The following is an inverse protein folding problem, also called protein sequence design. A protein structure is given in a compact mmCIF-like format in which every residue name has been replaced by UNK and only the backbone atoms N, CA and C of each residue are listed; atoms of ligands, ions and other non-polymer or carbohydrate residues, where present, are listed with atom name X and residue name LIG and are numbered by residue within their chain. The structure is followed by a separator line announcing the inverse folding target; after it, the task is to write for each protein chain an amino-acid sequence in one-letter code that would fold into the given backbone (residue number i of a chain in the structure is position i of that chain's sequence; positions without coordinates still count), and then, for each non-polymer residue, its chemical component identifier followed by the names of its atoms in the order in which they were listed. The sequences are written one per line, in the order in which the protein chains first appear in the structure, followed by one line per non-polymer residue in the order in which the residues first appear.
data_IF_083352340461
#
_entry.id   IF_083352340461
#
_cell.length_a   1.000
_cell.length_b   1.000
_cell.length_c   1.000
_cell.angle_alpha   90.00
_cell.angle_beta   90.00
_cell.angle_gamma   90.00
#
_symmetry.space_group_name_H-M   'P 1'
#
loop_
_entity.id
_entity.type
_entity.pdbx_description
1 polymer ?
#
# COMPACT_ATOMS: atom_id res chain seq x y z
N UNK A 1 -21.20 -0.85 1.25
CA UNK A 1 -20.37 0.45 1.95
C UNK A 1 -19.23 -1.23 1.97
N UNK A 2 -18.47 -0.82 1.22
CA UNK A 2 -16.81 -1.56 1.21
C UNK A 2 -16.46 -2.16 2.82
N UNK A 3 -15.75 -3.33 2.74
CA UNK A 3 -15.12 -4.02 3.94
C UNK A 3 -13.76 -3.38 4.14
N UNK A 4 -13.03 -3.30 4.70
CA UNK A 4 -12.43 -2.75 5.45
C UNK A 4 -11.06 -3.30 6.35
N UNK A 5 -9.96 -4.07 6.38
CA UNK A 5 -9.60 -4.21 6.94
C UNK A 5 -8.65 -3.44 8.25
N UNK A 6 -8.69 -2.15 7.59
CA UNK A 6 -8.00 -1.46 8.34
C UNK A 6 -9.66 -1.09 9.67
N UNK A 7 -10.62 -1.14 9.62
CA UNK A 7 -11.72 -1.11 10.36
C UNK A 7 -11.72 -1.68 11.84
N UNK A 8 -11.63 -2.74 11.71
CA UNK A 8 -11.43 -3.58 12.77
C UNK A 8 -10.04 -2.93 14.09
N UNK A 9 -8.91 -2.76 12.78
CA UNK A 9 -7.50 -1.48 13.35
C UNK A 9 -8.33 -0.09 14.16
N UNK A 10 -8.95 0.40 13.67
CA UNK A 10 -9.31 1.90 13.64
C UNK A 10 -10.41 1.09 15.24
N UNK A 11 -11.09 0.94 15.05
CA UNK A 11 -12.22 0.08 16.05
C UNK A 11 -11.39 -0.10 17.85
N UNK A 12 -10.40 -0.96 17.47
CA UNK A 12 -9.42 -1.86 18.46
C UNK A 12 -8.60 -0.63 19.37
N UNK A 13 -8.46 0.25 18.42
CA UNK A 13 -7.38 1.47 18.68
C UNK A 13 -8.54 2.56 19.39
N UNK A 14 -9.53 2.73 19.24
CA UNK A 14 -10.77 3.74 19.72
C UNK A 14 -11.61 3.09 21.19
N UNK A 15 -11.19 1.91 21.13
CA UNK A 15 -12.03 0.85 22.17
C UNK A 15 -10.67 0.80 23.44
N UNK A 16 -9.17 1.38 23.14
CA UNK A 16 -8.42 1.04 23.80
C UNK A 16 -8.19 2.09 25.01
N UNK A 17 -7.46 1.74 26.06
CA UNK A 17 -7.36 2.81 26.95
C UNK A 17 -5.60 3.39 26.86
N UNK A 18 -5.72 3.63 25.24
CA UNK A 18 -4.24 4.26 24.97
C UNK A 18 -4.74 5.91 24.39
N UNK A 19 -3.53 6.58 25.13
CA UNK A 19 -3.58 7.87 25.29
C UNK A 19 -3.02 8.14 23.47
N UNK A 20 -2.59 7.56 23.01
CA UNK A 20 -2.12 7.44 21.87
C UNK A 20 -3.03 8.11 20.69
N UNK A 21 -2.72 9.01 20.04
CA UNK A 21 -4.01 9.47 18.90
C UNK A 21 -3.29 8.80 17.82
N UNK A 22 -3.99 8.05 16.81
CA UNK A 22 -4.45 7.17 15.76
C UNK A 22 -3.95 8.24 13.94
N UNK A 23 -3.17 7.99 13.72
CA UNK A 23 -2.86 8.75 12.27
C UNK A 23 -2.98 8.25 11.40
N UNK A 24 -3.98 8.13 10.58
CA UNK A 24 -4.29 7.41 9.35
C UNK A 24 -3.07 8.12 8.01
N UNK A 25 -2.35 7.64 7.46
CA UNK A 25 -1.73 8.02 5.99
C UNK A 25 -2.06 7.15 4.91
N UNK A 26 -1.82 7.82 4.10
CA UNK A 26 -1.76 7.25 2.67
C UNK A 26 -2.29 8.30 1.57
N UNK A 27 -2.45 7.52 0.59
CA UNK A 27 -2.86 8.42 -0.67
C UNK A 27 -4.11 8.61 -0.75
N UNK A 28 -4.47 9.87 -1.77
CA UNK A 28 -5.59 10.70 -1.87
C UNK A 28 -6.55 9.17 -2.39
N UNK A 29 -7.76 9.63 -2.12
CA UNK A 29 -8.61 8.69 -2.58
C UNK A 29 -8.79 7.31 -2.71
N UNK A 30 -8.45 6.55 -1.51
CA UNK A 30 -7.97 5.43 -0.62
C UNK A 30 -9.81 4.84 0.44
N UNK A 31 -10.04 6.25 0.63
CA UNK A 31 -11.15 6.05 1.51
C UNK A 31 -10.52 6.29 2.80
N UNK A 32 -9.81 7.15 3.26
CA UNK A 32 -9.82 7.12 4.84
C UNK A 32 -10.36 8.23 5.44
N UNK A 33 -11.08 9.39 5.05
CA UNK A 33 -11.86 9.97 5.57
C UNK A 33 -13.25 9.13 5.97
N UNK A 34 -13.96 8.29 4.66
CA UNK A 34 -15.25 7.67 4.71
C UNK A 34 -14.80 6.66 5.69
N UNK A 35 -13.70 5.44 6.27
CA UNK A 35 -13.96 4.46 7.14
C UNK A 35 -13.30 5.27 8.42
N UNK A 36 -12.72 6.49 8.51
CA UNK A 36 -13.16 6.64 10.02
C UNK A 36 -14.23 7.36 10.47
N UNK A 37 -14.75 8.60 9.70
CA UNK A 37 -16.29 8.73 9.72
C UNK A 37 -17.11 7.48 9.89
N UNK A 38 -17.06 6.76 9.27
CA UNK A 38 -17.97 5.65 9.34
C UNK A 38 -17.72 4.87 10.81
N UNK A 39 -16.81 4.39 11.33
CA UNK A 39 -16.45 4.12 12.42
C UNK A 39 -16.69 5.18 14.14
N UNK A 40 -16.30 5.94 13.91
CA UNK A 40 -16.58 7.08 14.54
C UNK A 40 -17.96 7.17 15.09
N UNK A 41 -18.69 7.28 14.10
CA UNK A 41 -19.89 7.82 13.56
C UNK A 41 -20.99 6.59 14.77
N UNK A 42 -20.32 5.45 14.46
CA UNK A 42 -20.70 4.17 15.28
C UNK A 42 -20.55 4.14 16.57
N UNK A 43 -19.21 4.54 17.04
CA UNK A 43 -18.89 4.19 18.07
C UNK A 43 -18.96 5.24 19.01
N UNK A 44 -19.45 6.47 18.54
CA UNK A 44 -18.99 7.68 19.63
C UNK A 44 -20.50 8.53 19.48
N UNK A 45 -21.20 8.96 20.30
CA UNK A 45 -22.38 10.21 19.97
C UNK A 45 -22.11 11.77 19.62
N UNK A 46 -21.09 11.52 20.54
CA UNK A 46 -20.43 13.16 19.67
C UNK A 46 -19.02 12.95 18.87
N UNK A 47 -19.77 12.86 17.35
CA UNK A 47 -18.45 13.14 16.34
C UNK A 47 -18.22 14.32 15.84
N UNK A 48 -16.68 14.65 15.91
CA UNK A 48 -16.84 15.95 15.49
C UNK A 48 -15.82 16.00 14.91
N UNK A 49 -15.94 16.33 13.20
CA UNK A 49 -14.88 16.57 12.24
C UNK A 49 -14.37 17.36 11.54
N UNK A 50 -13.36 18.03 11.69
CA UNK A 50 -13.01 18.86 11.08
C UNK A 50 -11.83 18.66 10.03
N UNK A 51 -12.08 19.30 8.79
CA UNK A 51 -11.48 19.22 7.83
C UNK A 51 -10.51 20.42 7.19
N UNK A 52 -9.07 20.64 7.84
CA UNK A 52 -7.86 21.11 7.72
C UNK A 52 -7.59 21.70 6.44
N UNK A 53 -8.15 21.10 5.26
CA UNK A 53 -7.94 21.92 3.98
C UNK A 53 -9.06 22.68 3.74
N UNK A 54 -10.51 22.50 3.96
CA UNK A 54 -11.72 23.48 3.91
C UNK A 54 -11.25 24.54 4.57
N UNK A 55 -10.68 24.66 6.01
CA UNK A 55 -10.62 25.13 6.89
C UNK A 55 -9.48 26.62 6.60
N UNK A 56 -8.17 26.07 5.49
CA UNK A 56 -7.27 26.96 5.54
C UNK A 56 -7.63 27.61 3.81
N UNK A 57 -8.94 27.36 3.21
CA UNK A 57 -9.64 28.00 2.10
C UNK A 57 -10.40 28.84 2.36
N UNK A 58 -11.34 28.32 3.56
CA UNK A 58 -12.40 29.58 4.10
C UNK A 58 -11.79 30.07 5.26
N UNK A 59 -11.93 30.03 6.17
CA UNK A 59 -11.87 30.75 7.45
C UNK A 59 -10.53 30.74 8.05
N UNK A 60 -9.80 29.85 7.80
CA UNK A 60 -8.84 29.74 8.24
C UNK A 60 -8.26 29.86 10.32
N UNK A 61 -9.55 29.02 10.88
CA UNK A 61 -9.38 29.51 12.12
C UNK A 61 -8.40 28.67 12.65
N UNK A 62 -8.12 27.54 12.01
CA UNK A 62 -6.73 27.10 12.82
C UNK A 62 -5.46 27.69 12.65
N UNK A 63 -5.46 28.87 11.75
CA UNK A 63 -4.29 28.83 11.44
C UNK A 63 -2.93 29.14 12.31
N UNK A 64 -3.29 29.90 13.09
CA UNK A 64 -2.79 30.40 14.40
C UNK A 64 -2.74 30.20 15.52
N UNK A 65 -3.36 28.72 15.54
CA UNK A 65 -3.56 27.86 16.90
C UNK A 65 -1.59 27.61 17.15
N UNK A 66 -2.03 28.09 18.63
CA UNK A 66 -0.51 27.41 19.10
C UNK A 66 -0.45 26.98 20.42
N UNK A 67 -1.69 26.52 20.92
CA UNK A 67 -1.73 26.07 22.04
C UNK A 67 -3.02 25.29 22.16
N UNK A 68 -3.05 24.15 22.82
CA UNK A 68 -4.13 23.29 22.99
C UNK A 68 -5.70 24.24 23.61
N UNK A 69 -5.33 25.06 24.38
CA UNK A 69 -6.70 25.89 25.01
C UNK A 69 -7.00 26.65 23.73
N UNK A 70 -6.17 27.55 22.17
CA UNK A 70 -6.68 27.66 21.16
C UNK A 70 -7.33 26.65 20.69
N UNK A 71 -6.89 26.14 20.68
CA UNK A 71 -7.51 24.30 19.80
C UNK A 71 -8.55 23.98 20.20
N UNK A 72 -9.20 24.09 21.21
CA UNK A 72 -10.41 23.83 21.84
C UNK A 72 -11.41 24.86 21.75
N UNK A 73 -11.21 26.12 22.13
CA UNK A 73 -11.96 27.19 21.50
C UNK A 73 -12.62 26.96 20.44
N UNK A 74 -11.21 26.98 19.10
CA UNK A 74 -11.72 27.00 17.81
C UNK A 74 -12.78 25.46 17.64
N UNK A 75 -12.65 24.40 18.25
CA UNK A 75 -13.14 23.47 18.04
C UNK A 75 -14.70 23.39 18.49
N UNK A 76 -14.89 24.46 19.77
CA UNK A 76 -16.36 24.41 20.24
C UNK A 76 -16.69 25.43 19.62
N UNK A 77 -16.40 26.45 19.12
CA UNK A 77 -16.85 27.16 17.84
C UNK A 77 -17.39 26.78 16.67
N UNK A 78 -17.13 25.47 16.49
CA UNK A 78 -17.56 24.62 15.23
C UNK A 78 -18.53 23.60 16.02
N UNK A 79 -18.43 22.69 16.90
CA UNK A 79 -18.87 21.50 17.48
C UNK A 79 -20.16 22.15 18.67
N UNK A 80 -20.14 23.38 18.85
CA UNK A 80 -21.29 23.67 19.71
C UNK A 80 -21.70 22.79 21.18
N UNK A 81 -22.60 22.24 21.45
CA UNK A 81 -22.66 21.66 22.66
C UNK A 81 -22.47 19.96 22.15
N UNK A 82 -21.42 19.32 21.29
CA UNK A 82 -21.31 18.47 21.15
C UNK A 82 -20.00 17.77 22.13
N UNK A 83 -19.19 18.92 22.71
CA UNK A 83 -17.90 18.37 23.34
C UNK A 83 -18.48 18.31 24.61
N UNK A 84 -18.29 16.67 24.93
CA UNK A 84 -18.80 16.27 25.88
C UNK A 84 -17.56 15.24 26.30
N UNK A 85 -17.93 14.44 27.12
CA UNK A 85 -16.64 13.41 27.86
C UNK A 85 -16.25 12.82 27.37
N UNK A 86 -15.04 12.51 27.55
CA UNK A 86 -14.05 11.82 26.22
C UNK A 86 -14.98 10.48 26.11
N UNK A 87 -15.08 9.66 27.12
CA UNK A 87 -16.18 8.56 26.12
C UNK A 87 -17.02 8.46 25.09
N UNK A 88 -17.19 10.06 25.05
CA UNK A 88 -18.95 10.38 24.14
C UNK A 88 -18.37 11.20 23.13
N UNK A 89 -17.33 11.42 23.28
CA UNK A 89 -17.12 12.58 21.93
C UNK A 89 -15.60 12.19 21.37
N UNK A 90 -16.00 11.70 20.22
CA UNK A 90 -14.38 11.78 18.91
C UNK A 90 -13.84 13.05 18.37
N UNK A 91 -12.83 13.39 18.37
CA UNK A 91 -12.46 15.09 17.05
C UNK A 91 -11.76 14.16 16.60
N UNK A 92 -12.28 14.34 15.12
CA UNK A 92 -11.34 13.24 13.37
C UNK A 92 -11.49 15.15 13.20
N UNK A 93 -9.17 14.97 12.73
CA UNK A 93 -9.06 16.34 12.46
C UNK A 93 -8.66 15.43 11.12
N UNK A 94 -9.25 15.86 9.90
CA UNK A 94 -9.13 15.56 8.59
C UNK A 94 -7.79 16.52 7.76
N UNK A 95 -7.64 15.41 7.00
CA UNK A 95 -6.25 16.30 5.97
C UNK A 95 -5.37 17.65 7.11
N UNK A 96 -4.60 16.67 8.03
CA UNK A 96 -3.89 17.74 8.98
C UNK A 96 -3.03 17.99 8.71
N UNK A 97 -2.03 17.97 7.64
CA UNK A 97 -1.20 17.99 6.67
C UNK A 97 -1.60 19.78 6.11
N UNK A 98 -2.30 20.05 5.87
CA UNK A 98 -2.73 21.58 5.74
C UNK A 98 -2.49 22.45 6.42
N UNK A 99 -2.47 22.24 7.80
CA UNK A 99 -1.27 22.86 8.72
C UNK A 99 -0.43 22.07 9.91
N UNK A 100 0.78 22.19 9.09
CA UNK A 100 2.16 21.44 9.52
C UNK A 100 2.26 21.59 11.44
N UNK A 101 2.17 22.91 11.16
CA UNK A 101 2.27 23.14 12.97
C UNK A 101 1.33 22.34 13.80
N UNK A 102 -0.11 21.91 13.69
CA UNK A 102 -0.46 20.81 14.16
C UNK A 102 -0.49 19.35 14.61
N UNK A 103 0.66 19.16 13.56
CA UNK A 103 1.30 17.62 14.03
C UNK A 103 2.11 17.68 15.56
N UNK A 104 2.38 18.79 15.38
CA UNK A 104 3.53 18.93 16.84
C UNK A 104 2.46 19.19 17.81
N UNK A 105 1.30 19.78 18.16
CA UNK A 105 0.33 19.73 18.75
C UNK A 105 -0.80 18.48 19.12
N UNK A 106 -0.53 17.44 18.09
CA UNK A 106 -0.93 16.12 18.45
C UNK A 106 -0.34 15.60 19.84
N UNK A 107 0.83 16.22 20.23
CA UNK A 107 2.00 15.57 21.65
C UNK A 107 0.90 15.88 22.16
N UNK A 108 0.80 17.39 22.41
CA UNK A 108 -0.24 18.40 23.72
C UNK A 108 -1.21 17.39 23.94
N UNK A 109 -2.37 17.04 23.29
CA UNK A 109 -3.47 17.18 23.14
C UNK A 109 -3.42 15.58 23.32
N UNK A 110 -2.59 14.71 23.23
CA UNK A 110 -2.56 13.44 23.69
C UNK A 110 -2.08 13.12 25.18
N UNK A 111 -1.58 13.89 25.65
CA UNK A 111 -0.82 13.93 26.73
C UNK A 111 -2.08 14.58 27.53
N UNK A 112 -2.98 15.53 27.45
CA UNK A 112 -4.18 16.57 27.77
C UNK A 112 -5.35 15.36 28.15
N UNK A 113 -5.23 14.38 27.18
CA UNK A 113 -6.40 13.76 27.18
C UNK A 113 -7.49 13.42 27.48
N UNK A 114 -8.17 14.74 27.14
CA UNK A 114 -9.35 15.64 27.23
C UNK A 114 -10.37 14.99 26.58
N UNK A 115 -10.51 14.47 25.34
CA UNK A 115 -10.81 13.94 24.31
C UNK A 115 -10.31 12.68 23.29
N UNK A 116 -11.18 12.17 23.13
CA UNK A 116 -10.74 10.78 22.46
C UNK A 116 -9.96 11.78 20.33
N UNK A 117 -9.10 11.54 20.36
CA UNK A 117 -8.48 11.91 18.66
C UNK A 117 -8.37 11.04 17.88
N UNK A 118 -8.38 11.27 16.47
CA UNK A 118 -8.10 10.63 15.19
C UNK A 118 -7.64 11.74 14.49
N UNK A 119 -6.68 11.31 13.57
CA UNK A 119 -6.27 12.33 12.42
C UNK A 119 -5.55 11.56 11.38
N UNK A 120 -6.40 12.28 10.34
CA UNK A 120 -6.19 12.02 8.61
C UNK A 120 -5.56 12.40 7.73
N UNK A 121 -4.43 12.36 7.05
CA UNK A 121 -3.84 13.26 6.00
C UNK A 121 -3.28 12.44 4.80
N UNK A 122 -3.13 13.01 3.43
CA UNK A 122 -2.64 12.62 2.31
C UNK A 122 -0.98 13.27 2.43
N UNK A 123 0.23 12.69 1.97
CA UNK A 123 1.63 12.76 2.01
C UNK A 123 1.82 13.29 3.77
N UNK A 124 1.57 12.69 4.88
CA UNK A 124 1.57 13.12 5.86
C UNK A 124 3.50 12.68 6.09
N UNK A 125 3.53 11.34 5.06
CA UNK A 125 4.76 10.66 5.55
C UNK A 125 6.39 12.26 4.83
N UNK A 126 5.69 12.77 4.09
CA UNK A 126 6.75 14.27 3.59
C UNK A 126 6.23 15.06 4.90
N UNK A 127 4.90 15.22 5.10
CA UNK A 127 5.19 16.52 5.78
C UNK A 127 5.80 16.10 7.39
N UNK A 128 5.78 14.90 7.77
CA UNK A 128 6.45 14.91 9.26
C UNK A 128 8.26 14.84 8.46
N UNK A 129 8.56 14.05 7.58
CA UNK A 129 9.89 14.51 7.37
C UNK A 129 10.64 15.84 7.29
N UNK A 130 9.71 16.81 6.97
CA UNK A 130 10.20 18.56 7.20
C UNK A 130 9.59 18.98 8.25
N UNK A 131 8.61 18.17 9.54
CA UNK A 131 8.34 19.16 10.64
C UNK A 131 9.33 19.10 11.58
N UNK A 132 9.95 19.76 11.96
CA UNK A 132 10.91 20.02 13.34
C UNK A 132 10.93 19.27 14.99
N UNK A 133 9.70 18.64 15.06
CA UNK A 133 9.45 17.66 15.84
C UNK A 133 8.14 16.70 15.69
N UNK A 134 8.74 15.56 15.03
CA UNK A 134 7.83 14.23 15.21
C UNK A 134 7.17 13.82 16.87
N UNK A 135 6.41 13.87 17.13
CA UNK A 135 5.70 13.49 18.12
C UNK A 135 5.36 11.96 18.30
N UNK A 136 6.94 11.80 18.34
CA UNK A 136 7.30 10.09 18.19
C UNK A 136 6.75 9.94 20.29
N UNK A 137 5.78 8.77 20.13
CA UNK A 137 5.19 8.04 21.39
C UNK A 137 3.81 8.49 21.72
N UNK A 138 3.42 9.78 21.19
CA UNK A 138 2.26 10.09 21.12
C UNK A 138 1.15 9.98 20.12
N UNK A 139 1.58 9.51 18.89
CA UNK A 139 0.77 9.03 18.22
C UNK A 139 1.31 7.81 17.39
N UNK A 140 0.00 6.86 16.93
CA UNK A 140 0.27 5.83 16.62
C UNK A 140 0.06 6.01 15.13
N UNK A 141 1.22 5.72 13.89
CA UNK A 141 0.85 5.68 12.84
C UNK A 141 0.19 4.36 12.11
N UNK A 142 -0.56 4.56 11.07
CA UNK A 142 -0.98 3.78 10.07
C UNK A 142 -1.07 3.91 8.78
N UNK A 143 -0.70 3.36 7.96
CA UNK A 143 -0.66 3.35 6.30
C UNK A 143 -2.21 2.68 5.80
N UNK A 144 -3.04 3.26 4.96
CA UNK A 144 -3.91 3.07 4.18
C UNK A 144 -3.61 2.92 2.97
N UNK A 145 -3.70 1.44 2.54
CA UNK A 145 -3.57 1.47 0.91
C UNK A 145 -5.31 1.21 0.16
N UNK A 146 -5.16 1.18 -1.42
CA UNK A 146 -6.49 0.90 -1.73
C UNK A 146 -6.37 -0.28 -1.03
N UNK A 147 -7.86 -1.42 -1.79
CA UNK A 147 -8.04 -2.26 -1.53
C UNK A 147 -7.42 -3.41 -1.46
N UNK A 148 -6.91 -4.04 -0.97
CA UNK A 148 -6.27 -5.74 -1.39
C UNK A 148 -7.31 -6.57 -2.06
N UNK A 149 -6.15 -7.53 -2.46
CA UNK A 149 -7.29 -8.33 -3.38
C UNK A 149 -8.40 -9.09 -2.61
N UNK A 150 -7.99 -9.90 -1.20
CA UNK A 150 -8.93 -10.16 0.24
C UNK A 150 -10.65 -8.97 0.20
N UNK A 151 -9.83 -8.05 0.33
CA UNK A 151 -10.72 -7.02 0.60
C UNK A 151 -12.12 -6.89 -0.62
N UNK A 152 -11.14 -6.91 -2.18
CA UNK A 152 -11.75 -6.89 -3.11
C UNK A 152 -12.71 -8.04 -3.28
N UNK A 153 -12.36 -9.16 -2.65
CA UNK A 153 -13.33 -10.21 -2.83
C UNK A 153 -14.31 -9.80 -1.95
N UNK A 154 -14.20 -9.91 -0.57
CA UNK A 154 -15.53 -9.29 0.10
C UNK A 154 -16.59 -8.35 -0.41
N UNK A 155 -15.99 -7.40 -1.23
CA UNK A 155 -16.65 -6.30 -1.94
C UNK A 155 -17.71 -6.96 -3.10
N UNK A 156 -16.79 -8.01 -3.41
CA UNK A 156 -18.02 -8.75 -4.88
C UNK A 156 -19.00 -10.03 -4.05
N UNK A 157 -19.07 -9.85 -2.88
CA UNK A 157 -19.79 -10.53 -2.19
C UNK A 157 -19.22 -12.47 -1.66
N UNK A 158 -17.83 -12.40 -1.36
CA UNK A 158 -17.12 -13.53 -1.18
C UNK A 158 -17.18 -13.47 0.28
N UNK A 159 -18.07 -14.55 0.92
CA UNK A 159 -18.23 -14.34 2.89
C UNK A 159 -17.21 -14.89 2.90
N UNK A 160 -16.69 -14.15 4.78
CA UNK A 160 -15.71 -14.85 5.57
C UNK A 160 -15.64 -16.69 5.33
N UNK A 161 -16.47 -17.44 5.22
CA UNK A 161 -16.51 -18.56 5.14
C UNK A 161 -15.52 -19.66 4.13
N UNK A 162 -15.86 -18.41 2.99
CA UNK A 162 -15.25 -19.06 1.85
C UNK A 162 -13.41 -18.44 1.78
N UNK A 163 -13.45 -17.29 2.16
CA UNK A 163 -11.90 -16.70 2.64
C UNK A 163 -11.27 -17.23 3.82
N UNK A 164 -11.71 -18.46 4.65
CA UNK A 164 -11.04 -19.04 5.55
C UNK A 164 -10.83 -20.22 4.84
N UNK A 165 -11.86 -20.61 3.95
CA UNK A 165 -11.37 -22.27 3.36
C UNK A 165 -10.46 -22.38 2.70
N UNK A 166 -10.50 -21.29 1.95
CA UNK A 166 -9.26 -21.06 0.99
C UNK A 166 -7.68 -20.84 1.55
N UNK A 167 -8.21 -19.64 2.70
CA UNK A 167 -6.70 -20.01 3.97
C UNK A 167 -6.53 -20.83 4.25
N UNK A 168 -6.96 -21.60 5.16
CA UNK A 168 -6.59 -23.25 5.33
C UNK A 168 -5.85 -24.17 4.49
N UNK A 169 -6.81 -23.83 3.14
CA UNK A 169 -6.05 -24.52 2.11
C UNK A 169 -4.71 -23.94 1.54
N UNK A 170 -4.06 -22.71 1.92
CA UNK A 170 -3.11 -22.09 1.80
C UNK A 170 -2.03 -22.57 2.99
N UNK A 171 -2.03 -22.48 3.98
CA UNK A 171 -1.33 -22.94 5.48
C UNK A 171 -1.59 -24.72 5.20
N UNK A 172 -2.14 -25.20 4.08
CA UNK A 172 -1.84 -26.75 4.30
C UNK A 172 -1.26 -26.76 3.52
N UNK A 173 -0.74 -25.96 2.32
CA UNK A 173 -0.12 -26.00 0.90
C UNK A 173 -0.65 -27.11 0.14
N UNK A 174 -2.06 -26.87 -0.08
CA UNK A 174 -3.15 -27.73 -1.03
C UNK A 174 -3.84 -26.75 -2.18
N UNK A 175 -3.79 -27.39 -2.88
CA UNK A 175 -4.42 -27.10 -4.16
C UNK A 175 -5.94 -26.59 -4.22
N UNK A 176 -6.43 -25.72 -4.71
CA UNK A 176 -8.07 -25.73 -4.31
C UNK A 176 -8.37 -26.88 -5.84
N UNK A 177 -10.03 -27.63 -5.51
CA UNK A 177 -10.45 -28.08 -7.07
C UNK A 177 -10.55 -26.92 -8.03
N UNK A 178 -11.06 -27.78 -9.29
CA UNK A 178 -10.85 -26.45 -10.38
C UNK A 178 -11.69 -26.12 -10.71
N UNK A 179 -13.10 -25.45 -10.21
CA UNK A 179 -13.86 -25.12 -10.02
C UNK A 179 -13.51 -23.86 -9.31
N UNK A 180 -13.04 -24.36 -8.21
CA UNK A 180 -12.91 -22.99 -7.22
C UNK A 180 -11.92 -22.64 -7.44
N UNK A 181 -10.53 -22.67 -8.19
CA UNK A 181 -9.65 -22.39 -8.77
C UNK A 181 -9.86 -21.49 -9.80
N UNK A 182 -10.55 -21.62 -10.97
CA UNK A 182 -10.82 -20.77 -12.00
C UNK A 182 -11.97 -20.05 -11.62
N UNK A 183 -13.12 -20.23 -10.21
CA UNK A 183 -13.88 -18.78 -9.65
C UNK A 183 -12.40 -18.18 -9.28
N UNK A 184 -11.77 -18.37 -8.61
CA UNK A 184 -10.92 -17.34 -8.06
C UNK A 184 -9.87 -16.46 -9.10
N UNK A 185 -9.38 -17.29 -10.22
CA UNK A 185 -8.92 -16.53 -11.20
C UNK A 185 -9.89 -15.76 -12.21
N UNK A 186 -11.03 -15.93 -11.97
CA UNK A 186 -11.93 -14.84 -12.63
C UNK A 186 -12.14 -13.50 -12.04
N UNK A 187 -11.96 -13.63 -10.53
CA UNK A 187 -11.74 -12.64 -9.37
C UNK A 187 -10.64 -11.93 -9.68
N UNK A 188 -9.47 -12.71 -9.94
CA UNK A 188 -8.52 -11.98 -10.02
C UNK A 188 -7.88 -11.01 -11.10
N UNK A 189 -8.71 -11.84 -12.04
CA UNK A 189 -8.49 -11.20 -13.58
C UNK A 189 -9.60 -9.67 -13.61
N UNK A 190 -10.50 -10.00 -12.62
CA UNK A 190 -11.15 -8.54 -12.57
C UNK A 190 -10.58 -7.65 -11.96
N UNK A 191 -10.17 -8.08 -10.84
CA UNK A 191 -9.05 -7.22 -10.02
C UNK A 191 -7.64 -6.67 -10.47
N UNK A 192 -7.13 -7.37 -11.33
CA UNK A 192 -6.37 -6.37 -12.38
C UNK A 192 -6.83 -5.37 -13.05
N UNK A 193 -7.83 -5.59 -13.69
CA UNK A 193 -8.97 -4.29 -14.48
C UNK A 193 -9.46 -3.29 -13.70
N UNK A 194 -10.06 -3.63 -12.47
CA UNK A 194 -10.29 -2.81 -11.82
C UNK A 194 -10.22 -1.92 -10.19
N UNK A 195 -9.18 -2.84 -9.97
CA UNK A 195 -7.58 -2.18 -9.24
C UNK A 195 -8.57 -2.38 -7.81
N UNK A 196 -8.16 -1.40 -6.72
CA UNK A 196 -8.21 -1.36 -5.22
C UNK A 196 -8.67 0.62 -4.73
N UNK A 197 -9.46 0.94 -5.65
CA UNK A 197 -9.22 2.80 -5.87
C UNK A 197 -10.97 2.07 -5.11
N UNK A 198 -11.33 2.61 -4.12
CA UNK A 198 -12.73 2.45 -3.44
C UNK A 198 -14.03 3.08 -4.94
N UNK A 199 -13.54 4.05 -5.23
CA UNK A 199 -14.66 4.93 -6.58
C UNK A 199 -14.70 3.42 -7.50
N UNK A 200 -13.49 3.35 -8.37
CA UNK A 200 -13.26 2.02 -9.24
C UNK A 200 -14.19 1.11 -8.60
N UNK A 201 -14.22 0.56 -7.62
CA UNK A 201 -14.83 -0.75 -7.33
C UNK A 201 -16.06 -0.36 -6.92
N UNK A 202 -16.69 0.83 -6.58
CA UNK A 202 -18.27 1.12 -5.91
C UNK A 202 -18.16 1.49 -7.51
N UNK A 203 -17.79 1.97 -8.61
CA UNK A 203 -18.72 2.11 -10.27
C UNK A 203 -18.61 0.96 -10.66
N UNK A 204 -17.91 -0.21 -10.53
CA UNK A 204 -17.81 -1.17 -10.77
C UNK A 204 -18.91 -2.02 -10.66
N UNK A 205 -19.52 -2.28 -9.13
CA UNK A 205 -20.27 -2.99 -8.18
C UNK A 205 -21.62 -2.40 -8.96
N UNK A 206 -21.92 -1.31 -8.86
CA UNK A 206 -23.56 -0.65 -9.41
C UNK A 206 -23.32 -0.51 -10.50
N UNK A 207 -22.36 -0.20 -12.25
CA UNK A 207 -22.81 0.13 -13.09
C UNK A 207 -22.19 -1.24 -13.94
N UNK A 208 -21.22 -1.79 -13.60
CA UNK A 208 -20.68 -2.94 -14.44
C UNK A 208 -20.22 -2.32 -15.87
N UNK A 209 -19.86 -1.24 -15.63
CA UNK A 209 -19.26 -0.42 -16.74
C UNK A 209 -17.60 -0.22 -16.63
N UNK A 210 -16.99 -1.08 -17.42
CA UNK A 210 -15.54 -0.52 -17.58
C UNK A 210 -15.25 0.69 -17.81
N UNK A 211 -16.02 1.77 -18.47
CA UNK A 211 -15.91 2.72 -18.99
C UNK A 211 -15.62 3.86 -17.97
N UNK A 212 -16.85 3.34 -17.06
CA UNK A 212 -16.45 4.27 -15.96
C UNK A 212 -15.33 4.10 -15.06
N UNK A 213 -15.06 2.92 -14.76
CA UNK A 213 -14.17 2.42 -13.77
C UNK A 213 -12.32 3.09 -14.49
N UNK A 214 -12.51 3.45 -15.63
CA UNK A 214 -10.88 3.48 -16.34
C UNK A 214 -11.59 5.24 -16.73
N UNK A 215 -12.32 6.04 -16.61
CA UNK A 215 -12.31 7.14 -16.39
C UNK A 215 -11.77 7.84 -15.00
N UNK A 216 -12.22 6.95 -13.77
CA UNK A 216 -11.94 7.10 -12.56
C UNK A 216 -10.33 7.08 -11.60
N UNK A 217 -9.69 5.61 -12.95
CA UNK A 217 -8.63 5.63 -13.33
C UNK A 217 -7.89 6.39 -13.48
N UNK A 218 -7.96 6.67 -14.29
CA UNK A 218 -7.05 7.79 -15.29
C UNK A 218 -7.59 9.17 -14.56
N UNK A 219 -8.22 9.82 -14.08
CA UNK A 219 -8.68 11.12 -13.09
C UNK A 219 -7.98 10.81 -12.01
N UNK A 220 -7.79 9.79 -11.51
CA UNK A 220 -6.99 9.43 -10.19
C UNK A 220 -5.68 9.44 -10.77
N UNK A 221 -4.85 9.02 -11.46
CA UNK A 221 -3.37 9.45 -11.51
C UNK A 221 -2.67 10.63 -12.36
N UNK A 222 -3.91 11.29 -13.28
CA UNK A 222 -3.74 12.35 -13.26
C UNK A 222 -3.60 13.44 -12.28
N UNK A 223 -4.31 13.61 -11.06
CA UNK A 223 -4.57 13.63 -10.02
C UNK A 223 -3.52 13.20 -8.80
N UNK A 224 -3.03 12.58 -9.16
CA UNK A 224 -1.67 11.78 -8.26
C UNK A 224 -0.55 12.31 -8.80
N UNK A 225 -0.52 12.84 -10.73
CA UNK A 225 0.61 13.52 -10.74
C UNK A 225 0.58 14.82 -10.75
N UNK A 226 -0.55 15.62 -10.62
CA UNK A 226 -0.85 16.64 -10.42
C UNK A 226 -0.46 17.11 -8.86
N UNK A 227 -0.61 16.52 -7.67
CA UNK A 227 -0.51 16.74 -6.63
C UNK A 227 0.38 16.44 -6.15
N UNK A 228 1.13 15.35 -6.93
CA UNK A 228 2.68 15.40 -6.59
C UNK A 228 3.73 16.74 -6.93
N UNK A 229 2.81 17.33 -8.02
CA UNK A 229 3.71 18.73 -8.37
C UNK A 229 3.15 20.06 -7.54
N UNK A 230 2.70 19.54 -6.24
CA UNK A 230 2.48 21.08 -5.76
C UNK A 230 3.80 21.63 -4.40
N UNK A 231 4.54 20.23 -4.56
CA UNK A 231 5.33 20.47 -3.30
C UNK A 231 6.32 21.20 -3.79
N UNK A 232 7.05 21.52 -4.48
CA UNK A 232 8.28 21.97 -4.56
C UNK A 232 8.55 22.32 -6.18
N UNK A 233 8.33 23.86 -6.51
CA UNK A 233 8.14 24.43 -7.97
C UNK A 233 9.32 24.04 -8.77
N UNK A 234 10.18 23.38 -8.25
CA UNK A 234 11.96 23.16 -8.86
C UNK A 234 11.77 21.76 -9.61
N UNK A 235 11.33 20.88 -7.88
CA UNK A 235 11.18 19.21 -8.46
C UNK A 235 10.57 19.12 -9.40
N UNK A 236 9.06 19.69 -9.00
CA UNK A 236 7.55 19.56 -9.35
C UNK A 236 7.83 18.85 -10.97
N UNK A 237 8.62 19.32 -11.74
CA UNK A 237 8.63 18.72 -12.89
C UNK A 237 9.39 17.07 -12.75
N UNK A 238 10.16 16.66 -11.94
CA UNK A 238 11.36 15.94 -11.78
C UNK A 238 10.21 14.73 -11.00
N UNK A 239 9.52 14.76 -10.25
CA UNK A 239 8.38 14.34 -9.35
C UNK A 239 7.63 13.30 -10.30
N UNK A 240 6.74 14.63 -11.50
CA UNK A 240 5.94 14.38 -12.22
C UNK A 240 6.52 13.38 -13.25
N UNK A 241 7.95 13.73 -13.64
CA UNK A 241 8.30 12.90 -14.55
C UNK A 241 8.22 11.10 -14.27
N UNK A 242 8.75 11.40 -13.11
CA UNK A 242 9.18 10.10 -12.72
C UNK A 242 7.90 9.19 -12.61
N UNK A 243 6.95 9.88 -11.99
CA UNK A 243 5.95 8.94 -11.60
C UNK A 243 4.94 8.52 -13.16
N UNK A 244 5.28 9.73 -14.09
CA UNK A 244 4.61 8.85 -15.51
C UNK A 244 5.85 7.88 -16.03
N UNK A 245 6.74 7.71 -15.83
CA UNK A 245 7.54 6.49 -16.06
C UNK A 245 7.69 5.36 -15.62
N UNK A 246 7.03 5.51 -14.62
CA UNK A 246 7.01 4.42 -13.43
C UNK A 246 5.89 3.22 -14.69
N UNK A 247 4.86 3.56 -15.67
CA UNK A 247 4.24 2.25 -16.31
C UNK A 247 5.59 1.88 -17.16
N UNK A 248 5.97 2.84 -17.95
CA UNK A 248 7.22 2.65 -19.27
C UNK A 248 8.57 1.65 -18.78
N UNK A 249 8.69 2.35 -17.45
CA UNK A 249 10.23 1.30 -16.63
C UNK A 249 9.31 0.18 -16.48
N UNK A 250 8.25 -0.40 -16.02
CA UNK A 250 7.68 -1.48 -16.19
C UNK A 250 7.71 -2.89 -17.03
N UNK A 251 7.16 -2.14 -18.75
CA UNK A 251 7.41 -2.82 -19.94
C UNK A 251 9.27 -3.26 -20.01
N UNK A 252 9.88 -2.60 -19.06
CA UNK A 252 11.28 -3.01 -19.48
C UNK A 252 11.86 -4.42 -18.95
N UNK A 253 13.23 -4.96 -19.71
CA UNK A 253 13.35 -5.96 -19.15
C UNK A 253 13.81 -5.96 -17.75
N UNK A 254 14.48 -5.27 -17.48
CA UNK A 254 15.25 -4.73 -16.09
C UNK A 254 14.32 -3.83 -14.83
N UNK A 255 13.26 -3.36 -15.29
CA UNK A 255 11.93 -2.54 -14.86
C UNK A 255 12.67 -1.89 -13.35
N UNK A 256 13.51 -1.22 -13.54
CA UNK A 256 14.06 -0.03 -12.71
C UNK A 256 14.26 1.15 -13.23
N UNK A 257 14.19 1.72 -12.37
CA UNK A 257 14.28 3.08 -12.93
C UNK A 257 16.05 3.60 -13.39
N UNK A 258 15.42 4.08 -14.51
CA UNK A 258 16.70 5.11 -15.15
C UNK A 258 17.38 6.17 -15.09
N UNK A 259 17.77 6.95 -14.05
CA UNK A 259 17.62 8.33 -13.89
C UNK A 259 18.35 9.09 -15.16
N UNK A 260 18.90 8.47 -16.27
CA UNK A 260 18.88 9.13 -17.51
C UNK A 260 17.78 9.68 -18.10
N UNK A 261 17.22 8.72 -17.82
CA UNK A 261 15.40 8.69 -18.86
C UNK A 261 14.74 9.94 -18.02
N UNK A 262 14.60 10.38 -17.11
CA UNK A 262 14.08 11.37 -16.08
C UNK A 262 14.01 13.00 -16.83
N UNK A 263 15.13 13.41 -17.19
CA UNK A 263 15.46 14.46 -17.61
C UNK A 263 16.47 14.70 -19.15
N UNK A 264 16.62 12.94 -19.46
CA UNK A 264 17.29 13.07 -20.69
C UNK A 264 18.93 13.38 -20.75
N UNK A 265 19.28 13.85 -19.79
CA UNK A 265 20.72 13.88 -19.32
C UNK A 265 21.95 13.25 -19.07
N UNK A 266 23.05 12.94 -19.80
CA UNK A 266 23.80 11.66 -19.50
C UNK A 266 24.79 12.20 -18.29
N UNK A 267 25.29 11.18 -17.24
CA UNK A 267 25.93 11.45 -15.99
C UNK A 267 25.09 11.91 -14.79
N UNK A 268 23.75 11.71 -15.18
CA UNK A 268 22.43 11.63 -13.78
C UNK A 268 22.43 10.05 -13.13
N UNK A 269 22.65 10.39 -11.92
CA UNK A 269 22.74 8.97 -10.95
C UNK A 269 21.36 8.92 -10.07
N UNK A 270 20.96 7.42 -9.35
CA UNK A 270 20.27 7.31 -8.16
C UNK A 270 19.73 8.90 -7.81
N UNK A 271 20.93 9.22 -7.32
CA UNK A 271 21.36 9.77 -6.00
C UNK A 271 20.65 11.42 -6.10
N UNK A 272 20.98 11.75 -7.59
CA UNK A 272 20.50 13.55 -7.98
C UNK A 272 19.33 13.52 -7.72
N UNK A 273 17.85 12.39 -7.71
CA UNK A 273 16.53 12.36 -7.50
C UNK A 273 16.28 11.87 -6.32
N UNK A 274 17.12 11.42 -4.84
CA UNK A 274 16.55 10.98 -4.07
C UNK A 274 15.68 10.98 -3.30
N UNK A 275 15.08 12.48 -3.01
CA UNK A 275 14.30 13.41 -2.84
C UNK A 275 12.85 12.87 -3.34
N UNK A 276 12.67 13.28 -4.56
CA UNK A 276 11.80 12.81 -5.59
C UNK A 276 10.95 11.38 -5.60
N UNK A 277 12.18 10.75 -5.37
CA UNK A 277 11.87 9.42 -4.84
C UNK A 277 11.14 8.90 -3.87
N UNK A 278 11.81 9.69 -2.62
CA UNK A 278 11.18 9.69 -1.48
C UNK A 278 9.92 10.24 -1.14
N UNK A 279 9.60 11.58 -1.84
CA UNK A 279 8.68 12.00 -2.12
C UNK A 279 7.35 10.80 -2.45
N UNK A 280 7.47 10.51 -3.84
CA UNK A 280 6.72 9.53 -4.37
C UNK A 280 6.01 8.03 -3.59
N UNK A 281 7.41 7.91 -2.55
CA UNK A 281 6.93 6.45 -1.83
C UNK A 281 6.01 6.77 -0.59
N UNK A 282 6.85 8.10 0.05
CA UNK A 282 6.17 8.51 1.48
C UNK A 282 4.33 9.31 1.15
N UNK A 283 4.45 10.06 -0.32
CA UNK A 283 3.23 9.77 -0.78
C UNK A 283 1.86 8.85 -0.67
N UNK A 284 2.59 7.85 -0.65
CA UNK A 284 1.81 6.25 -1.20
C UNK A 284 1.37 6.38 -2.39
N UNK A 285 1.90 6.69 -3.33
CA UNK A 285 1.25 6.80 -4.56
C UNK A 285 2.83 6.33 -5.68
N UNK A 286 3.53 5.51 -5.21
CA UNK A 286 4.26 5.08 -5.27
C UNK A 286 4.88 3.63 -4.50
N UNK A 287 5.31 2.41 -4.77
CA UNK A 287 5.66 1.52 -4.11
C UNK A 287 6.77 1.10 -4.13
N UNK A 288 8.14 1.12 -3.45
CA UNK A 288 9.38 0.91 -3.82
C UNK A 288 10.02 -0.67 -3.40
N UNK A 289 10.77 -1.15 -4.35
CA UNK A 289 11.18 -2.02 -4.25
C UNK A 289 12.71 -1.93 -4.28
N UNK A 290 13.50 -2.47 -3.09
CA UNK A 290 15.16 -1.56 -3.43
C UNK A 290 15.84 -2.77 -3.43
N UNK A 291 16.95 -2.42 -4.49
CA UNK A 291 18.21 -3.45 -4.47
C UNK A 291 19.04 -3.49 -3.03
N UNK A 292 19.21 -4.91 -3.16
CA UNK A 292 20.27 -5.39 -2.31
C UNK A 292 21.49 -6.04 -2.79
N UNK A 293 22.36 -5.85 -1.91
CA UNK A 293 23.86 -6.33 -2.55
C UNK A 293 24.05 -8.04 -1.92
N UNK A 294 23.67 -8.42 -0.87
CA UNK A 294 23.87 -9.51 -0.33
C UNK A 294 22.31 -9.55 0.04
N UNK A 295 21.53 -11.17 -0.06
CA UNK A 295 20.45 -11.69 0.54
C UNK A 295 20.16 -12.28 1.24
N UNK A 296 21.06 -11.95 2.14
CA UNK A 296 21.41 -12.44 3.90
C UNK A 296 20.05 -11.64 4.84
N UNK A 297 19.61 -12.43 5.71
CA UNK A 297 18.68 -12.20 6.32
C UNK A 297 19.47 -11.07 7.77
N UNK A 298 18.99 -9.91 7.92
CA UNK A 298 17.76 -8.92 7.65
C UNK A 298 18.48 -7.84 6.48
N UNK A 299 17.58 -8.57 5.55
CA UNK A 299 17.29 -7.63 4.33
C UNK A 299 18.06 -6.30 4.08
N UNK A 300 17.59 -5.20 5.13
CA UNK A 300 18.26 -3.93 5.62
C UNK A 300 19.55 -3.81 5.44
N UNK A 301 20.06 -4.94 5.97
CA UNK A 301 21.32 -4.26 5.89
C UNK A 301 22.28 -4.68 4.84
N UNK A 302 21.68 -5.00 3.90
CA UNK A 302 22.32 -5.09 1.88
C UNK A 302 22.09 -3.96 0.96
N UNK A 303 21.29 -2.65 1.54
CA UNK A 303 20.45 -1.90 0.99
C UNK A 303 21.36 -1.22 0.59
N UNK A 304 22.86 -1.51 -0.05
CA UNK A 304 23.98 -0.16 -0.47
C UNK A 304 24.51 -0.06 -1.87
N UNK A 305 23.07 -0.48 -2.49
CA UNK A 305 22.70 -0.53 -3.69
C UNK A 305 22.35 0.12 -3.84
N UNK A 306 22.17 1.96 -5.17
CA UNK A 306 21.52 2.78 -5.46
C UNK A 306 20.88 2.77 -6.46
N UNK A 307 19.79 1.21 -6.37
CA UNK A 307 19.14 0.93 -7.44
C UNK A 307 17.56 0.64 -6.57
N UNK A 308 16.59 1.13 -7.24
CA UNK A 308 15.31 0.58 -6.85
C UNK A 308 14.23 0.34 -8.42
N UNK A 309 13.41 -0.57 -8.43
CA UNK A 309 12.10 -0.46 -8.56
C UNK A 309 11.01 0.66 -8.20
N UNK A 310 10.21 0.77 -9.31
CA UNK A 310 8.93 1.77 -9.08
C UNK A 310 7.67 1.42 -9.20
N UNK A 311 6.92 1.02 -8.76
CA UNK A 311 5.34 0.26 -8.88
C UNK A 311 4.32 1.06 -8.45
N UNK A 312 3.45 1.53 -9.06
CA UNK A 312 2.27 2.31 -8.72
C UNK A 312 1.36 1.02 -8.06
N UNK A 313 1.18 1.93 -6.80
CA UNK A 313 0.19 1.80 -5.53
C UNK A 313 -1.43 0.95 -5.89
N UNK A 314 -1.85 1.14 -7.35
CA UNK A 314 -2.97 0.39 -7.94
C UNK A 314 -2.57 -0.26 -8.99
N UNK A 315 -2.94 -1.37 -9.13
CA UNK A 315 -3.04 -2.24 -10.38
C UNK A 315 -3.62 -1.74 -11.80
N UNK A 316 -5.34 -1.25 -11.40
CA UNK A 316 -6.47 -0.62 -11.99
C UNK A 316 -5.87 0.34 -12.98
N UNK A 317 -4.53 0.98 -12.31
CA UNK A 317 -4.77 2.53 -12.81
C UNK A 317 -3.52 2.15 -13.84
N UNK A 318 -2.49 1.07 -13.57
CA UNK A 318 -1.59 0.26 -14.73
C UNK A 318 -1.94 -0.17 -15.63
N UNK A 319 -3.29 -0.79 -15.42
CA UNK A 319 -3.91 -1.97 -16.50
C UNK A 319 -4.59 -0.43 -17.41
N UNK A 320 -5.33 0.45 -16.54
CA UNK A 320 -5.32 1.62 -17.95
C UNK A 320 -4.71 2.31 -18.33
N UNK A 321 -3.61 2.44 -17.86
CA UNK A 321 -2.36 3.69 -18.90
C UNK A 321 -2.16 2.42 -19.65
N UNK A 322 -1.59 1.21 -19.82
CA UNK A 322 -1.35 0.38 -20.95
C UNK A 322 -2.02 -0.17 -21.69
N UNK A 323 -3.59 -0.62 -21.29
CA UNK A 323 -4.36 -1.25 -22.10
C UNK A 323 -5.97 -0.37 -22.87
N UNK A 324 -5.56 0.49 -21.93
CA UNK A 324 -7.24 1.71 -22.14
C UNK A 324 -8.06 0.75 -21.78
N UNK A 325 -9.21 1.29 -22.92
CA UNK A 325 -10.65 0.23 -22.49
C UNK A 325 -10.48 -1.54 -23.45
N UNK A 326 -9.16 -1.89 -23.46
CA UNK A 326 -9.32 -3.15 -24.37
C UNK A 326 -8.78 -3.99 -22.82
N UNK A 327 -10.29 -4.04 -22.48
CA UNK A 327 -10.27 -5.64 -21.30
C UNK A 327 -9.52 -6.93 -21.90
N UNK A 328 -9.59 -7.35 -23.20
CA UNK A 328 -9.61 -8.67 -23.70
C UNK A 328 -8.82 -8.83 -23.78
N UNK A 329 -7.58 -7.99 -23.28
CA UNK A 329 -5.92 -7.90 -23.39
C UNK A 329 -5.97 -8.82 -21.86
N UNK A 330 -6.65 -8.23 -21.07
CA UNK A 330 -6.27 -9.28 -19.46
C UNK A 330 -7.45 -10.69 -19.23
N UNK A 331 -8.80 -10.25 -19.77
CA UNK A 331 -9.55 -11.46 -19.18
C UNK A 331 -9.24 -12.56 -20.66
N UNK A 332 -8.64 -12.67 -21.69
CA UNK A 332 -9.09 -13.51 -22.81
C UNK A 332 -7.43 -14.44 -22.68
N UNK A 333 -6.66 -13.94 -21.59
CA UNK A 333 -5.35 -14.23 -21.35
C UNK A 333 -4.55 -14.96 -22.70
N UNK A 334 -4.59 -14.11 -23.67
CA UNK A 334 -3.99 -14.51 -24.58
C UNK A 334 -2.34 -14.03 -24.59
N UNK A 335 -1.80 -15.27 -25.16
CA UNK A 335 -0.42 -15.45 -24.70
C UNK A 335 0.33 -14.28 -25.87
N UNK A 336 0.15 -13.71 -26.46
CA UNK A 336 0.67 -12.33 -26.93
C UNK A 336 0.83 -11.09 -26.24
N UNK A 337 0.06 -11.25 -25.11
CA UNK A 337 0.59 -9.79 -24.12
C UNK A 337 1.07 -9.95 -23.75
N UNK A 338 2.61 -9.67 -22.55
CA UNK A 338 3.29 -9.94 -21.21
C UNK A 338 2.60 -9.21 -20.42
N UNK A 339 1.56 -10.21 -19.36
CA UNK A 339 0.77 -9.19 -18.03
C UNK A 339 2.31 -9.25 -16.74
N UNK A 340 3.59 -9.61 -17.37
CA UNK A 340 4.27 -9.87 -16.07
C UNK A 340 4.75 -8.76 -15.56
N UNK A 341 4.50 -7.08 -16.04
CA UNK A 341 4.69 -6.66 -15.01
C UNK A 341 3.02 -6.25 -14.35
N UNK A 342 2.13 -6.44 -14.93
CA UNK A 342 0.92 -6.06 -14.18
C UNK A 342 0.88 -7.38 -12.57
N UNK A 343 1.16 -8.48 -13.03
CA UNK A 343 1.45 -9.34 -11.79
C UNK A 343 2.82 -9.05 -11.10
N UNK A 344 3.41 -8.35 -11.02
CA UNK A 344 4.21 -7.98 -10.56
C UNK A 344 3.82 -6.50 -9.49
N UNK A 345 2.77 -5.70 -10.16
CA UNK A 345 2.44 -4.76 -9.48
C UNK A 345 1.80 -5.33 -8.59
N UNK A 346 0.47 -6.18 -8.66
CA UNK A 346 -0.07 -6.75 -7.79
C UNK A 346 0.64 -7.73 -6.61
N UNK A 347 1.80 -8.23 -6.75
CA UNK A 347 2.38 -9.04 -5.47
C UNK A 347 2.81 -7.68 -5.10
N UNK A 348 3.34 -6.56 -5.26
CA UNK A 348 4.11 -5.53 -4.65
C UNK A 348 3.39 -5.07 -4.35
N UNK A 349 1.89 -4.64 -4.60
CA UNK A 349 0.88 -4.20 -3.86
C UNK A 349 0.15 -5.03 -2.40
N UNK A 350 0.05 -5.78 -2.75
CA UNK A 350 -0.49 -6.98 -1.85
C UNK A 350 1.00 -7.11 -0.81
N UNK A 351 1.86 -7.44 -0.81
CA UNK A 351 2.89 -7.90 0.07
C UNK A 351 3.14 -6.32 0.80
N UNK A 352 3.17 -5.10 0.24
CA UNK A 352 3.36 -3.91 0.71
C UNK A 352 2.16 -3.45 1.52
N UNK A 353 0.86 -3.81 1.67
CA UNK A 353 -0.22 -3.61 2.11
C UNK A 353 -0.16 -4.29 3.25
N UNK A 354 0.53 -5.62 2.95
CA UNK A 354 -0.09 -6.40 4.49
C UNK A 354 2.00 -6.81 5.44
N UNK A 355 2.54 -5.23 5.02
CA UNK A 355 3.57 -4.52 6.13
C UNK A 355 5.21 -5.42 5.61
N UNK A 356 5.14 -5.82 4.18
CA UNK A 356 6.33 -6.52 3.71
C UNK A 356 7.31 -5.18 3.67
N UNK A 357 8.83 -5.51 4.13
CA UNK A 357 9.37 -4.11 3.26
C UNK A 357 9.88 -4.97 2.00
N UNK A 358 10.21 -4.66 1.06
CA UNK A 358 10.55 -5.41 -0.22
C UNK A 358 11.71 -5.25 -0.78
N UNK A 359 12.42 -6.27 -1.26
CA UNK A 359 14.15 -6.07 -1.71
C UNK A 359 13.39 -6.65 -2.72
N UNK A 360 14.70 -6.52 -3.88
CA UNK A 360 15.25 -7.56 -5.14
C UNK A 360 16.71 -7.65 -5.19
N UNK A 361 16.78 -9.07 -5.78
CA UNK A 361 18.31 -9.08 -6.33
C UNK A 361 18.62 -8.73 -7.62
N UNK A 362 19.50 -8.24 -8.20
CA UNK A 362 19.65 -8.15 -9.29
C UNK A 362 21.70 -8.60 -9.72
N UNK A 363 21.88 -9.41 -10.40
CA UNK A 363 23.10 -9.70 -10.36
C UNK A 363 23.70 -10.24 -11.69
N UNK A 364 24.78 -9.68 -12.73
CA UNK A 364 24.93 -9.47 -13.94
C UNK A 364 25.02 -11.08 -14.37
N UNK A 365 25.82 -12.14 -13.49
CA UNK A 365 26.04 -13.48 -13.92
C UNK A 365 25.16 -14.03 -13.34
N UNK A 366 24.16 -14.07 -12.65
CA UNK A 366 23.28 -14.80 -11.24
C UNK A 366 21.86 -14.86 -11.90
N UNK A 367 21.82 -13.66 -12.69
CA UNK A 367 20.34 -12.95 -13.11
C UNK A 367 19.32 -12.12 -11.85
N UNK A 368 18.02 -12.17 -11.74
CA UNK A 368 17.51 -11.50 -11.09
C UNK A 368 16.43 -12.29 -10.51
N UNK A 369 15.81 -12.40 -9.03
CA UNK A 369 14.77 -12.43 -8.09
C UNK A 369 13.98 -11.48 -7.87
N UNK A 370 12.46 -11.51 -8.16
CA UNK A 370 11.86 -10.64 -8.22
C UNK A 370 11.69 -9.69 -7.04
N UNK A 371 11.65 -10.44 -6.12
CA UNK A 371 11.15 -10.00 -4.38
C UNK A 371 11.99 -10.97 -3.54
N UNK A 372 12.08 -10.36 -2.60
CA UNK A 372 13.08 -10.85 -1.10
C UNK A 372 12.02 -9.81 -0.16
N UNK A 373 11.73 -11.12 0.69
CA UNK A 373 11.28 -10.64 2.41
C UNK A 373 11.99 -11.32 3.30
N UNK A 374 12.12 -10.73 3.99
CA UNK A 374 12.42 -11.13 5.56
C UNK A 374 10.93 -11.67 6.58
N UNK A 375 11.73 -13.16 6.40
CA UNK A 375 10.78 -14.15 7.27
C UNK A 375 11.36 -13.82 8.99
N UNK A 376 10.79 -13.27 9.62
CA UNK A 376 11.25 -13.20 10.65
C UNK A 376 11.38 -14.30 12.30
N UNK A 377 9.99 -15.42 11.00
CA UNK A 377 9.70 -16.69 12.23
C UNK A 377 11.02 -17.89 12.05
N UNK A 378 11.71 -17.89 10.27
CA UNK A 378 12.83 -18.49 10.18
C UNK A 378 14.08 -17.43 10.49
N UNK A 379 14.23 -16.55 10.29
CA UNK A 379 15.34 -15.84 10.56
C UNK A 379 16.24 -15.80 8.78
N UNK A 380 15.22 -15.82 7.65
CA UNK A 380 15.68 -16.22 7.13
C UNK A 380 14.94 -15.19 5.71
N UNK A 381 16.27 -15.17 4.59
CA UNK A 381 14.87 -14.29 3.06
C UNK A 381 14.56 -15.23 2.67
N UNK A 382 13.41 -15.08 1.95
CA UNK A 382 12.08 -15.65 1.14
C UNK A 382 12.12 -15.14 -0.44
N UNK A 383 12.86 -15.78 -1.43
CA UNK A 383 12.76 -15.09 -2.92
C UNK A 383 11.02 -15.51 -2.90
N UNK A 384 10.79 -14.81 -3.67
CA UNK A 384 8.94 -14.76 -4.37
C UNK A 384 9.23 -13.92 -6.07
N UNK A 385 9.40 -15.09 -6.89
CA UNK A 385 8.85 -15.43 -8.37
C UNK A 385 7.82 -15.00 -8.89
N UNK A 386 7.25 -13.80 -9.49
CA UNK A 386 6.37 -14.18 -10.36
C UNK A 386 6.14 -14.51 -11.98
N UNK A 387 5.35 -15.48 -11.85
CA UNK A 387 4.97 -15.65 -13.46
C UNK A 387 3.93 -15.72 -13.50
N UNK A 388 3.62 -14.82 -14.76
CA UNK A 388 2.01 -14.82 -15.95
C UNK A 388 1.68 -15.80 -16.94
N UNK A 389 3.08 -16.41 -17.50
CA UNK A 389 2.54 -17.13 -18.38
C UNK A 389 2.41 -18.86 -18.07
N UNK A 390 3.12 -19.83 -19.19
CA UNK A 390 2.05 -21.12 -19.18
C UNK A 390 3.73 -21.90 -19.07
N UNK A 391 4.95 -21.14 -19.08
CA UNK A 391 6.41 -21.59 -18.26
C UNK A 391 7.01 -21.16 -17.08
N UNK A 392 5.65 -21.09 -16.07
CA UNK A 392 6.34 -20.57 -15.18
C UNK A 392 6.80 -21.60 -14.10
N UNK A 393 7.22 -22.89 -14.57
CA UNK A 393 8.74 -24.03 -13.87
C UNK A 393 10.23 -23.17 -14.45
N UNK A 394 9.97 -22.55 -15.42
CA UNK A 394 11.55 -21.84 -16.00
C UNK A 394 11.82 -20.43 -15.56
N UNK A 395 13.04 -20.83 -14.31
CA UNK A 395 13.51 -19.41 -13.36
C UNK A 395 15.03 -20.19 -12.50
N UNK A 396 15.42 -19.71 -14.14
CA UNK A 396 17.05 -20.48 -13.63
C UNK A 396 17.42 -19.37 -12.78
N UNK A 397 17.20 -18.66 -12.88
CA UNK A 397 18.03 -17.27 -11.69
C UNK A 397 17.37 -17.97 -10.09
N UNK A 398 16.15 -17.79 -10.02
CA UNK A 398 15.91 -18.13 -8.80
C UNK A 398 16.07 -19.71 -7.79
N UNK A 399 16.41 -20.80 -9.04
CA UNK A 399 17.03 -21.73 -8.72
C UNK A 399 18.71 -22.04 -8.42
N UNK A 400 19.28 -21.08 -9.09
CA UNK A 400 20.54 -20.83 -8.66
C UNK A 400 20.63 -20.41 -7.35
N UNK A 401 19.98 -19.47 -7.35
CA UNK A 401 19.52 -18.60 -6.02
C UNK A 401 19.74 -19.29 -4.62
N UNK A 402 18.69 -19.85 -4.72
CA UNK A 402 18.11 -21.26 -3.32
C UNK A 402 19.13 -22.06 -3.63
N UNK A 403 20.22 -22.58 -4.33
CA UNK A 403 21.27 -23.51 -4.33
C UNK A 403 22.66 -22.74 -3.50
N UNK A 404 22.52 -21.71 -3.58
CA UNK A 404 23.76 -21.04 -2.83
C UNK A 404 23.73 -20.88 -1.07
N UNK A 405 24.93 -21.50 -1.25
CA UNK A 405 24.63 -21.87 0.40
C UNK A 405 24.52 -20.76 1.26
N UNK A 406 25.84 -20.16 1.03
CA UNK A 406 26.14 -18.59 1.65
C UNK A 406 24.75 -18.02 1.59
N UNK A 407 23.29 -17.95 1.18
CA UNK A 407 22.58 -16.89 1.45
C UNK A 407 21.17 -17.57 2.21
N UNK A 408 21.66 -18.61 2.91
CA UNK A 408 20.51 -19.53 4.00
C UNK A 408 19.43 -19.62 3.66
N UNK A 409 19.11 -19.92 2.08
CA UNK A 409 17.63 -19.67 1.85
C UNK A 409 17.14 -20.69 2.48
N UNK A 410 15.83 -20.89 3.17
CA UNK A 410 14.81 -21.64 3.83
C UNK A 410 13.94 -22.41 3.07
N UNK A 411 13.01 -21.13 2.22
CA UNK A 411 12.01 -21.65 1.77
C UNK A 411 12.14 -20.64 0.09
N UNK A 412 11.47 -20.81 -0.30
CA UNK A 412 11.08 -19.59 -1.59
C UNK A 412 10.10 -19.79 -2.07
N UNK A 413 8.95 -18.68 -3.07
CA UNK A 413 7.91 -19.35 -3.44
C UNK A 413 7.79 -18.76 -5.13
N UNK A 414 7.29 -19.34 -5.82
CA UNK A 414 6.53 -19.14 -7.30
C UNK A 414 5.33 -18.72 -7.58
N UNK A 415 5.17 -18.01 -7.88
CA UNK A 415 3.52 -17.14 -7.63
C UNK A 415 2.99 -17.95 -9.21
N UNK A 416 1.90 -18.11 -9.73
CA UNK A 416 1.17 -18.05 -11.22
C UNK A 416 -0.17 -18.37 -11.24
N UNK A 417 -0.18 -18.59 -12.30
CA UNK A 417 -2.06 -18.93 -13.13
C UNK A 417 -1.74 -20.29 -12.74
N UNK A 418 -1.03 -21.20 -12.70
CA UNK A 418 -0.96 -22.49 -12.09
C UNK A 418 -2.26 -22.85 -10.92
N UNK A 419 -2.92 -23.67 -10.98
CA UNK A 419 -4.07 -24.35 -9.82
C UNK A 419 -3.04 -25.43 -8.89
N UNK A 420 -1.85 -25.30 -9.23
CA UNK A 420 -1.62 -27.00 -8.35
C UNK A 420 -0.13 -26.42 -7.93
N UNK A 421 -0.16 -26.58 -6.39
CA UNK A 421 0.17 -26.27 -5.37
C UNK A 421 1.57 -27.32 -5.06
N UNK A 422 2.60 -27.17 -5.30
CA UNK A 422 3.28 -28.24 -5.72
C UNK A 422 4.74 -27.85 -5.09
N UNK A 423 5.40 -28.52 -4.10
CA UNK A 423 6.65 -27.94 -3.28
C UNK A 423 7.91 -29.05 -4.25
N UNK A 424 9.29 -28.53 -4.34
CA UNK A 424 10.21 -29.14 -5.26
C UNK A 424 11.50 -28.48 -4.59
N UNK A 425 12.16 -29.49 -3.49
CA UNK A 425 13.44 -28.80 -2.63
C UNK A 425 12.73 -28.09 -1.71
N UNK A 426 13.60 -26.62 -1.98
CA UNK A 426 12.84 -25.75 -1.30
C UNK A 426 12.21 -24.57 -2.02
N UNK A 427 11.76 -24.75 -3.01
CA UNK A 427 10.79 -23.86 -3.60
C UNK A 427 9.56 -24.61 -3.73
N UNK A 428 8.41 -23.98 -3.36
CA UNK A 428 6.82 -24.09 -3.51
C UNK A 428 5.99 -23.29 -4.55
N UNK A 429 5.61 -23.79 -5.34
CA UNK A 429 5.17 -23.19 -6.52
C UNK A 429 3.36 -23.02 -5.89
N UNK A 430 2.76 -21.88 -5.80
CA UNK A 430 1.21 -21.72 -5.65
C UNK A 430 0.61 -20.28 -6.39
N UNK A 431 -0.30 -20.62 -6.74
CA UNK A 431 -1.45 -20.22 -7.33
C UNK A 431 -1.48 -18.76 -6.90
N UNK A 432 -1.50 -17.75 -7.81
CA UNK A 432 -0.94 -16.05 -7.57
C UNK A 432 -2.27 -15.44 -6.34
N UNK A 433 -3.35 -16.24 -6.19
CA UNK A 433 -4.18 -15.56 -5.60
C UNK A 433 -4.02 -15.88 -4.34
N UNK A 434 -2.93 -16.57 -3.80
CA UNK A 434 -2.55 -17.12 -1.95
C UNK A 434 -1.59 -15.63 -2.02
N UNK A 435 -1.35 -14.80 -2.75
CA UNK A 435 -0.45 -13.58 -2.05
C UNK A 435 -1.14 -12.64 -1.04
N UNK A 436 -2.53 -12.75 -1.05
CA UNK A 436 -3.52 -12.80 -0.38
C UNK A 436 -3.16 -12.61 1.14
N UNK A 437 -2.62 -13.81 1.78
CA UNK A 437 -2.27 -14.65 2.65
C UNK A 437 -1.10 -14.55 3.30
N UNK A 438 -0.11 -13.92 2.32
CA UNK A 438 1.34 -13.71 3.09
C UNK A 438 0.80 -12.36 4.16
N UNK A 439 1.72 -12.38 5.52
CA UNK A 439 1.49 -11.93 6.47
C UNK A 439 2.20 -10.96 7.29
N UNK A 440 3.19 -10.15 7.27
CA UNK A 440 4.70 -9.61 7.97
C UNK A 440 4.26 -9.44 9.43
N UNK A 441 3.23 -9.46 9.79
CA UNK A 441 2.66 -9.62 11.40
C UNK A 441 1.98 -10.90 11.91
N UNK A 442 2.17 -11.80 10.96
CA UNK A 442 1.45 -13.39 11.27
C UNK A 442 2.78 -13.54 12.55
N UNK A 443 2.63 -13.48 13.33
CA UNK A 443 3.29 -13.88 14.61
C UNK A 443 3.42 -15.03 15.04
N UNK A 444 4.50 -15.99 15.65
CA UNK A 444 4.51 -17.16 16.22
C UNK A 444 3.64 -17.17 17.59
N UNK A 445 2.85 -17.79 18.31
CA UNK A 445 2.22 -17.44 19.82
C UNK A 445 3.56 -16.32 19.90
N UNK A 446 2.85 -15.07 21.07
CA UNK A 446 3.31 -14.36 21.58
C UNK A 446 3.32 -14.50 23.37
N UNK A 447 2.62 -15.64 23.74
CA UNK A 447 2.57 -16.06 24.92
C UNK A 447 4.14 -16.50 25.76
N UNK A 448 5.03 -14.78 25.55
CA UNK A 448 6.27 -15.32 26.37
C UNK A 448 5.63 -14.73 27.34
N UNK A 449 5.50 -15.03 28.65
CA UNK A 449 6.01 -14.53 29.95
C UNK A 449 7.30 -14.28 30.23
N UNK A 450 7.30 -13.21 30.24
CA UNK A 450 9.10 -12.64 30.34
C UNK A 450 9.09 -12.32 32.20
#
# INVERSE_FOLDING_TARGET
MLYRKIEKLIEGHLKSDTQKILLIDGARQVGKTYIIRYVGQRLFENFIEINMVEDSIGDRLFANTKTIEDFYLQVSMIAGNKMKAKSDTLIFIDEIQAYPHLLTLLKFLSQDNKFTYIASGSLLGVTLSQTTSIPIGSIRKVRMYPLDFEEFLYANGMNEFVISAVQNKFKELQSLDENMHNKMMDYFQKYLLIGGLPDAVNSYLNEKNIQSVRNIQNETHDYYAADASKYDEEKKLKIRRIYDLIPSNMENKKKRVIAKNIENKKGKTFTDYSDEFEYLISAGIALNVQAISNPVFPLIESTGKNLLKLYLNDVGILTSILYGNNIRAILDNKSSINLGSVYETVVASELTAHGYKLFYYDNRSKGEVDYLIDDYNSLSAVPIETKSGKDYTVHSALNTFVQNEDYHIKKAFVVSNERKVQTKGKITYIPIYYIMFFNANSTLDNNIEF
#
